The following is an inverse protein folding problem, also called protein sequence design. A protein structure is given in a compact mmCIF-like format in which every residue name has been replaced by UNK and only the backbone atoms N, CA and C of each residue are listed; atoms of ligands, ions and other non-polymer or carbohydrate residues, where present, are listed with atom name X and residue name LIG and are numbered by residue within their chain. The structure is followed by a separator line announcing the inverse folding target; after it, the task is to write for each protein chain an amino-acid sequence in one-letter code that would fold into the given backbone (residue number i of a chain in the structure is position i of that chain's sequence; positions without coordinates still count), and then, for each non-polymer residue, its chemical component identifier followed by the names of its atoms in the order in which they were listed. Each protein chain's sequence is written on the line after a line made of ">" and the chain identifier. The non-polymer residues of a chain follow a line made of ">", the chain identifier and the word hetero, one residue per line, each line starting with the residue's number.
data_IF_355845128347
#
_entry.id   IF_355845128347
#
_cell.length_a   1.000
_cell.length_b   1.000
_cell.length_c   1.000
_cell.angle_alpha   90.00
_cell.angle_beta   90.00
_cell.angle_gamma   90.00
#
_symmetry.space_group_name_H-M   'P 1'
#
loop_
_entity.id
_entity.type
_entity.pdbx_description
1 polymer ?
#
# COMPACT_ATOMS: atom_id res chain seq x y z
N UNK A 1 -5.34 30.02 9.83
CA UNK A 1 -4.55 29.58 9.47
C UNK A 1 -4.45 27.96 8.67
N UNK A 2 -4.06 28.71 7.33
CA UNK A 2 -4.51 27.39 6.16
C UNK A 2 -3.23 26.43 6.32
N UNK A 3 -3.42 25.43 6.64
CA UNK A 3 -1.86 24.62 6.43
C UNK A 3 -2.13 24.28 4.90
N UNK A 4 -1.03 25.12 4.30
CA UNK A 4 -0.66 24.47 3.22
C UNK A 4 0.01 22.89 2.78
N UNK A 5 -1.06 22.05 2.02
CA UNK A 5 -0.72 21.11 1.89
C UNK A 5 0.47 20.65 1.21
N UNK A 6 1.47 20.57 1.02
CA UNK A 6 2.84 20.27 0.24
C UNK A 6 2.32 18.93 -0.26
N UNK A 7 1.79 18.94 -1.70
CA UNK A 7 1.63 17.77 -2.54
C UNK A 7 3.22 17.23 -2.79
N UNK A 8 3.07 16.17 -3.11
CA UNK A 8 4.50 15.25 -4.05
C UNK A 8 3.96 15.78 -5.63
N UNK A 9 5.31 15.55 -5.81
CA UNK A 9 5.10 15.67 -7.50
C UNK A 9 4.80 15.01 -7.80
N UNK A 10 4.46 14.68 -9.23
CA UNK A 10 3.58 13.69 -10.32
C UNK A 10 4.53 12.70 -10.24
N UNK A 11 5.96 12.84 -10.43
CA UNK A 11 7.32 11.57 -10.84
C UNK A 11 7.31 10.89 -9.36
N UNK A 12 7.57 11.35 -8.45
CA UNK A 12 7.35 10.72 -7.10
C UNK A 12 6.02 9.79 -7.17
N UNK A 13 5.07 9.99 -7.12
CA UNK A 13 3.92 8.75 -7.08
C UNK A 13 3.95 8.27 -7.90
N UNK A 14 4.50 8.53 -9.21
CA UNK A 14 4.98 7.17 -10.39
C UNK A 14 5.74 6.72 -9.54
N UNK A 15 7.04 7.10 -9.30
CA UNK A 15 7.76 6.19 -8.72
C UNK A 15 7.64 5.37 -7.76
N UNK A 16 6.50 6.09 -6.91
CA UNK A 16 6.01 4.87 -5.91
C UNK A 16 5.86 3.34 -6.61
N UNK A 17 4.82 3.89 -7.02
CA UNK A 17 3.63 2.67 -8.20
C UNK A 17 5.02 1.97 -9.00
N UNK A 18 5.61 2.45 -9.56
CA UNK A 18 6.85 1.51 -10.19
C UNK A 18 7.63 0.67 -9.12
N UNK A 19 8.05 1.16 -7.90
CA UNK A 19 8.65 0.03 -7.11
C UNK A 19 7.88 -1.29 -6.62
N UNK A 20 6.65 -0.95 -7.26
CA UNK A 20 5.42 -1.99 -6.31
C UNK A 20 5.26 -3.09 -7.90
N UNK A 21 5.88 -2.89 -8.87
CA UNK A 21 6.09 -4.05 -9.65
C UNK A 21 6.63 -4.96 -9.42
N UNK A 22 6.05 -6.20 -10.00
CA UNK A 22 6.73 -7.65 -10.06
C UNK A 22 6.28 -8.37 -8.63
N UNK A 23 5.19 -7.35 -7.94
CA UNK A 23 5.15 -7.85 -6.78
C UNK A 23 3.47 -8.43 -6.99
N UNK A 24 2.96 -8.59 -5.44
CA UNK A 24 1.56 -9.06 -5.25
C UNK A 24 1.09 -8.16 -4.07
N UNK A 25 -0.20 -7.56 -4.57
CA UNK A 25 -0.73 -7.21 -3.58
C UNK A 25 -2.23 -7.98 -3.45
N UNK A 26 -2.27 -8.45 -1.78
CA UNK A 26 -2.83 -9.36 -1.04
C UNK A 26 -4.33 -8.71 -0.50
N UNK A 27 -5.37 -8.52 -0.68
CA UNK A 27 -6.74 -8.36 -0.10
C UNK A 27 -6.48 -8.73 1.95
N UNK A 28 -6.73 -7.79 2.75
CA UNK A 28 -6.54 -8.44 3.94
C UNK A 28 -7.66 -7.97 4.93
N UNK A 29 -8.36 -8.32 5.62
CA UNK A 29 -9.60 -7.67 6.55
C UNK A 29 -8.79 -8.29 8.17
N UNK A 30 -7.72 -8.46 8.41
CA UNK A 30 -7.15 -8.04 9.49
C UNK A 30 -6.00 -8.42 10.00
N UNK A 31 -5.26 -7.94 11.08
CA UNK A 31 -3.57 -7.91 11.25
C UNK A 31 -3.17 -9.54 11.15
N UNK A 32 -3.69 -10.42 11.63
CA UNK A 32 -3.27 -11.71 11.06
C UNK A 32 -3.36 -12.26 9.69
N UNK A 33 -4.04 -11.68 9.00
CA UNK A 33 -4.04 -11.84 7.10
C UNK A 33 -2.75 -11.41 6.53
N UNK A 34 -2.51 -9.73 7.73
CA UNK A 34 -1.68 -8.83 7.05
C UNK A 34 -0.20 -9.51 7.44
N UNK A 35 0.30 -9.93 8.37
CA UNK A 35 1.12 -10.65 8.63
C UNK A 35 1.29 -12.01 7.44
N UNK A 36 0.84 -12.73 7.76
CA UNK A 36 0.55 -13.87 6.89
C UNK A 36 0.95 -13.84 5.24
N UNK A 37 0.70 -12.65 4.71
CA UNK A 37 0.34 -12.00 3.62
C UNK A 37 2.40 -11.26 3.57
N UNK A 38 2.05 -10.46 4.27
CA UNK A 38 3.75 -10.13 4.57
C UNK A 38 4.65 -11.36 4.46
N UNK A 39 4.70 -12.93 5.21
CA UNK A 39 5.54 -13.76 5.30
C UNK A 39 5.17 -14.94 4.12
N UNK A 40 4.20 -14.64 3.06
CA UNK A 40 4.01 -14.99 1.75
C UNK A 40 4.63 -14.06 0.60
N UNK A 41 5.27 -13.18 1.05
CA UNK A 41 5.79 -12.88 0.29
C UNK A 41 5.36 -11.15 -0.57
N UNK A 42 3.79 -11.14 -0.01
CA UNK A 42 2.89 -9.70 -0.80
C UNK A 42 4.02 -8.35 -0.54
N UNK A 43 4.12 -7.99 -1.37
CA UNK A 43 5.20 -6.82 -1.72
C UNK A 43 4.05 -5.49 -1.26
N UNK A 44 2.84 -5.69 -0.58
CA UNK A 44 1.80 -4.65 -0.25
C UNK A 44 0.41 -5.39 -0.28
N UNK A 45 -0.56 -4.91 1.19
CA UNK A 45 -1.69 -5.48 1.32
C UNK A 45 -2.44 -4.14 1.29
N UNK A 46 -3.82 -4.76 0.47
CA UNK A 46 -4.82 -4.02 0.95
C UNK A 46 -6.10 -4.31 1.53
N UNK A 47 -5.98 -3.55 2.68
CA UNK A 47 -6.71 -3.66 4.35
C UNK A 47 -8.65 -2.92 3.49
N UNK A 48 -9.30 -4.03 3.72
CA UNK A 48 -10.65 -4.27 3.39
C UNK A 48 -11.68 -4.31 4.40
N UNK A 49 -12.18 -3.14 4.52
CA UNK A 49 -13.76 -2.94 5.57
C UNK A 49 -13.60 -4.27 5.77
N UNK A 50 -14.58 -5.16 7.16
CA UNK A 50 -15.19 -6.46 7.15
C UNK A 50 -16.70 -6.26 6.61
N UNK A 51 -17.40 -6.91 5.66
CA UNK A 51 -18.65 -7.09 5.12
C UNK A 51 -19.53 -7.55 6.05
#
# INVERSE_FOLDING_TARGET
>A
MTANTERGTDLVKRGLAEMLKGGVIMDVVNAEQAKIAEEAGAVSVMALERV
#
